data_IF_148504088388
#
_entry.id   IF_148504088388
#
_cell.length_a   1.000
_cell.length_b   1.000
_cell.length_c   1.000
_cell.angle_alpha   90.00
_cell.angle_beta   90.00
_cell.angle_gamma   90.00
#
_symmetry.space_group_name_H-M   'P 1'
#
loop_
_entity.id
_entity.type
_entity.pdbx_description
1 polymer ?
#
# COMPACT_ATOMS: atom_id res chain seq x y z
N UNK A 1 -13.17 3.08 8.27
CA UNK A 1 -12.11 3.33 6.90
C UNK A 1 -11.53 4.60 7.37
N UNK A 2 -10.50 5.23 6.16
CA UNK A 2 -10.15 6.36 6.33
C UNK A 2 -10.57 7.72 6.37
N UNK A 3 -11.98 7.46 5.41
CA UNK A 3 -12.47 9.34 5.57
C UNK A 3 -13.44 8.92 7.15
N UNK A 4 -13.50 7.97 7.73
CA UNK A 4 -14.42 7.95 9.47
C UNK A 4 -13.07 8.86 10.15
N UNK A 5 -11.57 8.59 9.98
CA UNK A 5 -10.71 8.91 10.78
C UNK A 5 -10.46 10.24 10.56
N UNK A 6 -10.71 10.69 9.20
CA UNK A 6 -10.73 12.07 8.24
C UNK A 6 -11.21 13.40 9.74
N UNK A 7 -10.33 14.39 9.94
CA UNK A 7 -10.93 15.63 10.35
C UNK A 7 -11.79 16.52 9.06
N UNK A 8 -12.47 17.03 9.62
CA UNK A 8 -13.66 18.19 8.56
C UNK A 8 -12.53 18.71 7.93
N UNK A 9 -12.99 19.08 6.70
CA UNK A 9 -12.15 19.52 5.53
C UNK A 9 -11.09 19.11 4.57
N UNK A 10 -10.41 17.43 5.27
CA UNK A 10 -9.56 16.71 5.12
C UNK A 10 -9.38 16.50 3.67
N UNK A 11 -8.15 15.85 3.06
CA UNK A 11 -7.96 15.27 1.66
C UNK A 11 -7.88 14.04 1.93
N UNK A 12 -8.85 13.20 1.52
CA UNK A 12 -8.77 11.48 1.60
C UNK A 12 -8.02 11.29 0.13
N UNK A 13 -6.74 10.42 0.24
CA UNK A 13 -5.94 9.76 -1.02
C UNK A 13 -6.40 7.97 -0.98
N UNK A 14 -6.83 8.21 -2.37
CA UNK A 14 -6.99 6.89 -2.60
C UNK A 14 -5.84 6.11 -3.72
N UNK A 15 -5.17 5.32 -3.09
CA UNK A 15 -4.04 5.26 -4.01
C UNK A 15 -4.16 3.04 -3.89
N UNK A 16 -5.24 3.02 -4.32
CA UNK A 16 -5.39 1.55 -4.66
C UNK A 16 -5.93 1.17 -6.28
N UNK A 17 -5.60 -0.17 -6.39
CA UNK A 17 -6.22 -0.77 -7.38
C UNK A 17 -7.41 -1.40 -7.01
N UNK A 18 -8.28 -1.05 -7.49
CA UNK A 18 -10.00 -2.20 -7.49
C UNK A 18 -10.19 -2.63 -8.19
N UNK A 19 -10.38 -3.91 -8.52
CA UNK A 19 -11.23 -4.57 -9.58
C UNK A 19 -12.73 -4.88 -9.85
N UNK A 20 -13.09 -4.38 -8.95
CA UNK A 20 -14.55 -3.66 -8.73
C UNK A 20 -15.25 -2.49 -8.22
N UNK A 21 -16.04 -2.08 -8.54
CA UNK A 21 -16.97 -0.81 -8.10
C UNK A 21 -17.09 -0.78 -6.77
N UNK A 22 -16.08 0.62 -6.53
CA UNK A 22 -16.51 0.55 -5.12
C UNK A 22 -17.67 1.74 -4.72
N UNK A 23 -17.97 1.54 -3.40
CA UNK A 23 -18.71 2.67 -2.94
C UNK A 23 -18.54 3.76 -2.02
N UNK A 24 -19.05 5.15 -2.20
CA UNK A 24 -18.58 5.88 -1.57
C UNK A 24 -20.11 6.12 -0.53
N UNK A 25 -20.39 6.13 0.59
CA UNK A 25 -21.44 6.71 1.02
C UNK A 25 -21.62 7.47 1.61
N UNK A 26 -22.22 8.29 1.02
CA UNK A 26 -22.18 9.85 0.55
C UNK A 26 -23.24 10.47 1.76
N UNK A 27 -24.02 9.39 2.52
CA UNK A 27 -24.81 10.78 3.27
C UNK A 27 -24.50 10.49 4.95
N UNK A 28 -23.25 9.55 5.01
CA UNK A 28 -22.94 9.28 5.89
C UNK A 28 -21.81 10.11 6.16
N UNK A 29 -20.96 10.46 4.57
CA UNK A 29 -19.63 11.79 4.47
C UNK A 29 -20.00 13.22 4.41
N UNK A 30 -20.77 13.43 4.15
CA UNK A 30 -21.41 14.54 3.72
C UNK A 30 -21.42 16.09 5.14
N UNK A 31 -21.67 15.62 6.47
CA UNK A 31 -20.55 16.50 7.33
C UNK A 31 -19.62 16.83 7.68
N UNK A 32 -18.67 16.18 6.94
CA UNK A 32 -17.02 16.17 6.66
C UNK A 32 -16.53 17.15 5.93
N UNK A 33 -17.22 17.75 4.83
CA UNK A 33 -16.68 18.38 3.57
C UNK A 33 -15.36 17.94 3.47
N UNK A 34 -15.50 16.53 2.79
CA UNK A 34 -14.08 15.83 2.26
C UNK A 34 -13.84 15.91 0.91
N UNK A 35 -12.22 16.05 0.54
CA UNK A 35 -11.86 15.82 -1.00
C UNK A 35 -11.83 14.86 -0.84
N UNK A 36 -11.95 14.24 -1.82
CA UNK A 36 -11.26 12.90 -2.24
C UNK A 36 -10.41 12.95 -3.44
N UNK A 37 -9.15 12.65 -3.70
CA UNK A 37 -8.10 12.34 -4.85
C UNK A 37 -8.03 10.94 -5.20
N UNK A 38 -7.68 10.69 -6.45
CA UNK A 38 -7.68 9.29 -6.82
C UNK A 38 -5.60 9.44 -7.22
N UNK A 39 -4.84 8.65 -7.34
CA UNK A 39 -3.79 8.22 -8.09
C UNK A 39 -3.13 7.24 -7.80
N UNK A 40 -1.92 7.04 -9.17
CA UNK A 40 -1.56 5.84 -9.06
C UNK A 40 0.20 6.39 -8.65
N UNK A 41 0.85 5.47 -8.25
CA UNK A 41 2.28 5.69 -8.23
C UNK A 41 2.67 5.89 -9.28
N UNK A 42 3.36 6.81 -10.03
CA UNK A 42 4.43 7.71 -11.35
C UNK A 42 5.69 7.36 -11.20
N UNK A 43 6.54 7.12 -9.68
CA UNK A 43 7.66 6.90 -9.71
C UNK A 43 8.78 8.06 -9.98
N UNK A 44 7.97 9.24 -9.96
CA UNK A 44 8.98 10.44 -10.22
C UNK A 44 10.10 10.30 -8.95
N UNK A 45 9.57 9.72 -7.64
CA UNK A 45 10.73 10.09 -6.37
C UNK A 45 11.39 8.82 -6.34
N UNK A 46 11.80 7.95 -7.00
CA UNK A 46 12.49 7.17 -7.16
C UNK A 46 14.09 7.45 -6.73
N UNK A 47 14.46 8.03 -7.41
CA UNK A 47 15.75 8.33 -7.14
C UNK A 47 16.20 9.00 -5.48
N UNK A 48 15.46 9.89 -5.41
CA UNK A 48 15.05 10.36 -4.36
C UNK A 48 15.29 9.46 -2.68
N UNK A 49 14.41 8.30 -3.01
CA UNK A 49 13.77 7.75 -2.09
C UNK A 49 15.20 6.70 -1.75
N UNK A 50 15.45 6.06 -3.06
CA UNK A 50 16.91 5.41 -2.77
C UNK A 50 18.44 6.23 -2.36
N UNK A 51 18.20 6.97 -2.13
CA UNK A 51 19.56 8.07 -1.75
C UNK A 51 19.23 7.99 -0.15
N UNK A 52 17.60 8.45 0.20
CA UNK A 52 17.51 8.54 1.44
C UNK A 52 17.86 6.91 2.75
N UNK A 53 17.37 6.18 1.42
CA UNK A 53 17.27 4.57 2.00
C UNK A 53 19.35 3.87 2.25
N UNK A 54 20.10 4.49 0.96
CA UNK A 54 21.40 4.48 1.33
C UNK A 54 22.33 5.34 2.20
N UNK A 55 21.55 6.30 2.45
CA UNK A 55 22.11 7.16 3.93
C UNK A 55 21.44 7.23 5.28
N UNK A 56 21.02 5.33 5.14
CA UNK A 56 20.16 4.87 6.10
C UNK A 56 19.06 5.87 7.07
N UNK A 57 18.48 6.57 6.46
CA UNK A 57 17.25 7.81 7.11
C UNK A 57 15.90 7.11 6.38
N UNK A 58 15.90 5.86 5.57
CA UNK A 58 14.76 4.98 5.83
C UNK A 58 15.19 3.29 5.67
N UNK A 59 15.00 3.12 6.50
CA UNK A 59 14.54 1.43 6.68
C UNK A 59 13.16 0.48 6.00
N UNK A 60 13.69 -0.05 5.14
CA UNK A 60 12.74 -0.85 4.18
C UNK A 60 12.60 -1.81 4.77
N UNK A 61 14.13 -2.58 5.39
CA UNK A 61 14.27 -4.27 5.45
C UNK A 61 12.24 -4.34 6.42
N UNK A 62 12.21 -4.10 7.43
CA UNK A 62 11.19 -4.41 7.51
C UNK A 62 9.75 -5.22 6.98
N UNK A 63 9.53 -4.32 5.56
CA UNK A 63 8.81 -4.31 4.90
C UNK A 63 9.26 -5.95 4.40
N UNK A 64 9.96 -6.44 4.28
CA UNK A 64 10.03 -7.70 3.63
C UNK A 64 9.86 -8.84 4.54
N UNK A 65 8.80 -9.08 4.74
CA UNK A 65 8.12 -10.24 5.73
C UNK A 65 9.35 -11.40 5.62
N UNK A 66 9.24 -12.04 4.44
CA UNK A 66 9.48 -13.54 3.82
C UNK A 66 10.25 -13.24 2.75
N UNK A 67 10.97 -14.77 2.89
CA UNK A 67 11.83 -15.09 1.55
C UNK A 67 11.77 -16.70 0.88
N UNK A 68 11.63 -16.92 -0.18
CA UNK A 68 11.60 -17.97 -0.69
C UNK A 68 12.28 -18.12 -1.91
N UNK A 69 13.30 -18.78 -2.20
CA UNK A 69 13.75 -19.73 -3.53
C UNK A 69 12.47 -19.54 -4.74
N UNK A 70 13.15 -18.82 -5.67
CA UNK A 70 12.95 -19.12 -7.38
C UNK A 70 11.97 -20.65 -7.42
N UNK A 71 12.49 -21.80 -6.93
CA UNK A 71 11.39 -23.22 -6.74
C UNK A 71 10.52 -23.12 -6.31
N UNK A 72 10.16 -22.25 -4.88
CA UNK A 72 9.33 -22.54 -4.20
C UNK A 72 8.60 -21.07 -4.13
N UNK A 73 8.29 -20.58 -5.84
CA UNK A 73 7.76 -19.58 -6.27
C UNK A 73 5.49 -19.15 -5.94
N UNK A 74 5.81 -20.74 -6.43
CA UNK A 74 4.01 -20.81 -6.00
C UNK A 74 3.91 -20.87 -4.95
N UNK A 75 4.18 -21.23 -3.85
CA UNK A 75 4.37 -21.31 -2.21
C UNK A 75 3.82 -19.81 -1.53
N UNK A 76 5.03 -19.05 -2.57
CA UNK A 76 5.12 -17.97 -1.82
C UNK A 76 3.99 -16.54 -2.85
N UNK A 77 3.61 -17.17 -3.77
CA UNK A 77 2.02 -16.68 -4.22
C UNK A 77 0.86 -16.98 -3.14
N UNK A 78 0.75 -18.45 -2.75
CA UNK A 78 -0.10 -19.02 -1.98
C UNK A 78 -0.35 -17.99 -0.91
N UNK A 79 1.20 -17.84 -0.31
CA UNK A 79 1.14 -17.14 0.85
C UNK A 79 0.19 -15.89 0.92
N UNK A 80 0.82 -15.13 -0.20
CA UNK A 80 0.97 -13.52 -0.69
C UNK A 80 -0.65 -13.75 -1.03
N UNK A 81 -1.19 -14.64 -1.64
CA UNK A 81 -2.54 -13.82 -2.17
C UNK A 81 -3.82 -14.27 -1.11
N UNK A 82 -3.32 -15.45 -0.19
CA UNK A 82 -4.09 -15.57 0.75
C UNK A 82 -3.95 -14.85 2.44
N UNK A 83 -2.92 -13.75 2.11
CA UNK A 83 -2.92 -13.05 3.15
C UNK A 83 -2.42 -13.36 4.87
N UNK A 84 -2.10 -14.70 4.25
CA UNK A 84 -1.21 -15.92 5.65
C UNK A 84 -0.11 -15.07 6.27
N UNK A 85 0.01 -15.09 7.77
CA UNK A 85 0.78 -15.33 8.59
C UNK A 85 1.71 -13.72 8.81
N UNK A 86 1.01 -12.63 8.40
CA UNK A 86 1.04 -11.35 8.65
C UNK A 86 2.18 -10.77 7.24
N UNK A 87 2.09 -11.53 6.08
CA UNK A 87 3.03 -11.05 5.14
C UNK A 87 2.51 -10.01 4.52
N UNK A 88 3.76 -8.93 4.25
CA UNK A 88 4.29 -7.68 3.51
C UNK A 88 4.23 -7.68 1.97
N UNK A 89 5.63 -8.51 1.87
CA UNK A 89 6.57 -7.96 0.94
C UNK A 89 7.08 -9.93 0.82
N UNK A 90 7.04 -10.27 0.01
CA UNK A 90 7.98 -11.47 -0.19
C UNK A 90 8.76 -11.51 -1.32
N UNK A 91 9.77 -11.63 -0.67
CA UNK A 91 11.21 -12.00 -1.49
C UNK A 91 11.79 -13.23 -2.21
N UNK A 92 11.92 -13.07 -3.33
CA UNK A 92 12.66 -14.61 -4.00
C UNK A 92 14.01 -14.20 -4.71
N UNK A 93 14.26 -15.28 -3.88
CA UNK A 93 15.97 -15.75 -4.32
C UNK A 93 16.51 -16.80 -5.34
N UNK A 94 16.78 -16.08 -6.73
CA UNK A 94 17.25 -16.96 -6.99
C UNK A 94 18.64 -18.00 -6.79
#
# INVERSE_FOLDING_TARGET
MAWECARPNANVIIVALYDEPQVLPLPDMYGKNLTFKTGGVDGCDCEEILSLIEQGKIDTTPLVTHTYSLKDIEKAYELFENKKDGVMKVAIKS
#
